data_IF_654889634654
#
_entry.id   IF_654889634654
#
_cell.length_a   1.000
_cell.length_b   1.000
_cell.length_c   1.000
_cell.angle_alpha   90.00
_cell.angle_beta   90.00
_cell.angle_gamma   90.00
#
_symmetry.space_group_name_H-M   'P 1'
#
loop_
_entity.id
_entity.type
_entity.pdbx_description
1 polymer ?
#
# COMPACT_ATOMS: atom_id res chain seq x y z
N UNK A 1 -22.95 2.80 4.59
CA UNK A 1 -20.97 4.02 5.38
C UNK A 1 -20.73 4.72 4.18
N UNK A 2 -20.46 5.70 4.41
CA UNK A 2 -19.29 6.34 3.91
C UNK A 2 -17.87 5.16 3.38
N UNK A 3 -17.12 6.04 2.06
CA UNK A 3 -15.81 5.31 1.84
C UNK A 3 -14.75 4.98 3.12
N UNK A 4 -15.42 6.10 3.84
CA UNK A 4 -13.99 5.89 4.67
C UNK A 4 -14.34 5.04 6.28
N UNK A 5 -15.61 5.50 6.46
CA UNK A 5 -16.14 4.75 7.67
C UNK A 5 -17.06 3.56 8.16
N UNK A 6 -16.66 2.36 6.60
CA UNK A 6 -17.43 1.44 6.68
C UNK A 6 -17.36 0.06 7.87
N UNK A 7 -16.22 0.21 8.03
CA UNK A 7 -15.52 -0.77 9.50
C UNK A 7 -16.33 0.08 10.98
N UNK A 8 -16.47 1.51 11.30
CA UNK A 8 -16.85 1.93 12.24
C UNK A 8 -18.27 2.02 12.33
N UNK A 9 -18.87 2.12 10.86
CA UNK A 9 -20.69 2.17 11.08
C UNK A 9 -20.82 0.55 11.46
N UNK A 10 -19.87 -0.49 11.04
CA UNK A 10 -20.48 -1.70 11.23
C UNK A 10 -20.49 -2.23 12.77
N UNK A 11 -19.06 -1.46 13.81
CA UNK A 11 -19.15 -1.71 14.57
C UNK A 11 -20.75 -0.94 15.20
N UNK A 12 -21.12 -0.18 14.87
CA UNK A 12 -22.28 0.57 15.59
C UNK A 12 -23.40 -0.42 15.51
N UNK A 13 -23.86 -1.01 14.10
CA UNK A 13 -24.30 -2.22 14.15
C UNK A 13 -24.81 -3.59 14.56
N UNK A 14 -23.17 -3.75 14.68
CA UNK A 14 -22.80 -4.42 15.41
C UNK A 14 -23.57 -4.68 17.40
N UNK A 15 -22.74 -3.50 18.07
CA UNK A 15 -23.42 -3.30 18.85
C UNK A 15 -24.64 -3.27 19.68
N UNK A 16 -25.75 -2.62 18.69
CA UNK A 16 -27.20 -2.62 18.35
C UNK A 16 -27.78 -4.35 18.40
N UNK A 17 -26.72 -5.21 17.36
CA UNK A 17 -27.55 -6.31 17.36
C UNK A 17 -27.24 -6.98 18.16
N UNK A 18 -26.21 -6.97 18.92
CA UNK A 18 -25.69 -7.36 20.51
C UNK A 18 -26.53 -7.12 21.67
N UNK A 19 -27.29 -5.98 21.52
CA UNK A 19 -28.25 -5.66 22.42
C UNK A 19 -30.07 -5.82 22.18
N UNK A 20 -30.05 -6.37 20.91
CA UNK A 20 -31.13 -7.05 20.44
C UNK A 20 -30.78 -8.64 20.39
N UNK A 21 -29.93 -9.38 21.38
CA UNK A 21 -29.79 -10.76 21.34
C UNK A 21 -29.32 -11.32 19.55
N UNK A 22 -28.90 -10.52 18.86
CA UNK A 22 -28.62 -11.45 17.23
C UNK A 22 -26.96 -11.69 17.17
N UNK A 23 -26.43 -11.92 18.08
CA UNK A 23 -24.86 -12.26 18.03
C UNK A 23 -24.67 -13.56 16.86
N UNK A 24 -25.86 -14.32 16.52
CA UNK A 24 -25.47 -14.86 15.40
C UNK A 24 -25.76 -14.21 13.95
N UNK A 25 -26.13 -12.94 14.01
CA UNK A 25 -26.25 -12.96 12.89
C UNK A 25 -24.68 -12.51 12.07
N UNK A 26 -24.22 -13.07 10.79
CA UNK A 26 -23.47 -12.65 10.20
C UNK A 26 -23.14 -10.94 10.00
N UNK A 27 -22.53 -10.02 9.88
CA UNK A 27 -22.55 -8.65 9.77
C UNK A 27 -21.06 -8.74 8.81
N UNK A 28 -21.40 -8.66 7.45
CA UNK A 28 -20.02 -7.98 6.55
C UNK A 28 -19.90 -6.79 5.77
N UNK A 29 -18.77 -6.05 6.08
CA UNK A 29 -18.15 -5.07 5.31
C UNK A 29 -17.40 -5.44 4.45
N UNK A 30 -18.03 -4.89 2.79
CA UNK A 30 -17.40 -4.93 1.39
C UNK A 30 -16.99 -3.77 1.23
N UNK A 31 -15.49 -3.35 0.57
CA UNK A 31 -14.42 -2.40 0.60
C UNK A 31 -13.95 -2.52 -0.80
N UNK A 32 -13.72 -1.56 -1.61
CA UNK A 32 -12.64 -1.86 -2.53
C UNK A 32 -11.09 -1.40 -1.65
N UNK A 33 -9.71 -1.52 -2.33
CA UNK A 33 -8.32 -1.13 -1.15
C UNK A 33 -8.31 0.25 -0.87
N UNK A 34 -8.98 0.91 -1.86
CA UNK A 34 -9.00 2.30 -1.27
C UNK A 34 -9.61 2.76 0.20
N UNK A 35 -10.71 1.56 -0.24
CA UNK A 35 -11.39 2.27 1.81
C UNK A 35 -10.64 1.65 2.66
N UNK A 36 -10.30 0.67 2.50
CA UNK A 36 -9.41 0.25 3.67
C UNK A 36 -8.14 0.12 3.78
N UNK A 37 -7.25 0.34 2.54
CA UNK A 37 -6.19 0.50 2.17
C UNK A 37 -5.52 1.65 3.03
N UNK A 38 -6.21 2.83 2.82
CA UNK A 38 -5.92 4.37 2.52
C UNK A 38 -6.98 4.93 3.75
N UNK A 39 -7.75 5.73 3.41
CA UNK A 39 -8.75 6.38 4.13
C UNK A 39 -9.37 5.78 5.28
N UNK A 40 -10.00 4.58 4.93
CA UNK A 40 -10.88 3.75 6.11
C UNK A 40 -9.60 3.01 6.76
N UNK A 41 -8.71 2.97 6.61
CA UNK A 41 -7.24 1.84 7.54
C UNK A 41 -7.48 2.17 8.51
N UNK A 42 -7.49 3.20 8.98
CA UNK A 42 -7.79 3.66 11.05
C UNK A 42 -9.50 2.85 11.31
N UNK A 43 -10.14 3.81 10.44
CA UNK A 43 -11.56 2.74 10.96
C UNK A 43 -11.43 1.43 11.30
N UNK A 44 -10.84 0.67 10.37
CA UNK A 44 -10.81 -0.94 9.88
C UNK A 44 -9.77 -1.31 10.82
N UNK A 45 -8.50 -0.91 11.31
CA UNK A 45 -7.72 -1.29 12.14
C UNK A 45 -8.51 -0.89 14.00
N UNK A 46 -9.42 -0.33 13.86
CA UNK A 46 -9.98 0.27 15.17
C UNK A 46 -10.97 -1.21 15.43
N UNK A 47 -11.58 -1.73 14.41
CA UNK A 47 -12.42 -2.66 13.93
C UNK A 47 -12.05 -3.89 14.20
N UNK A 48 -10.36 -4.28 13.84
CA UNK A 48 -9.68 -5.52 13.77
C UNK A 48 -9.61 -5.40 15.43
N UNK A 49 -9.26 -4.39 16.45
CA UNK A 49 -8.60 -4.31 17.67
C UNK A 49 -9.65 -4.36 18.58
N UNK A 50 -11.13 -4.45 18.44
CA UNK A 50 -12.47 -4.43 18.77
C UNK A 50 -12.72 -5.56 19.31
N UNK A 51 -12.58 -6.68 18.75
CA UNK A 51 -12.80 -8.15 18.76
C UNK A 51 -14.10 -8.38 18.73
N UNK A 52 -14.92 -7.35 18.20
CA UNK A 52 -16.27 -7.21 17.64
C UNK A 52 -16.62 -8.41 16.41
N UNK A 53 -17.44 -9.59 16.66
CA UNK A 53 -17.90 -10.21 15.40
C UNK A 53 -17.97 -9.78 13.75
N UNK A 54 -17.29 -9.49 13.39
CA UNK A 54 -17.39 -8.13 12.03
C UNK A 54 -16.10 -9.00 10.64
N UNK A 55 -17.13 -8.97 9.68
CA UNK A 55 -16.09 -9.83 8.58
C UNK A 55 -15.72 -8.68 7.76
N UNK A 56 -14.60 -8.40 7.17
CA UNK A 56 -14.58 -7.77 6.10
C UNK A 56 -14.01 -8.23 5.00
N UNK A 57 -14.78 -7.94 4.14
CA UNK A 57 -14.34 -8.36 2.60
C UNK A 57 -13.47 -7.15 1.70
N UNK A 58 -12.34 -7.11 1.31
CA UNK A 58 -11.54 -6.20 0.58
C UNK A 58 -11.64 -6.77 -0.86
N UNK A 59 -12.15 -6.09 -1.67
CA UNK A 59 -11.83 -6.20 -3.09
C UNK A 59 -10.80 -5.69 -3.40
N UNK A 60 -9.50 -6.20 -3.78
CA UNK A 60 -8.32 -5.38 -3.81
C UNK A 60 -7.81 -5.39 -5.62
N UNK A 61 -8.02 -4.21 -6.24
CA UNK A 61 -8.10 -3.50 -7.44
C UNK A 61 -6.70 -3.24 -7.66
N UNK A 62 -5.85 -2.73 -6.90
CA UNK A 62 -4.29 -2.46 -6.81
C UNK A 62 -4.81 -1.03 -7.51
N UNK A 63 -5.91 -0.04 -7.11
CA UNK A 63 -6.22 1.31 -7.71
C UNK A 63 -7.74 1.60 -7.01
N UNK A 64 -7.92 2.98 -7.50
CA UNK A 64 -9.04 3.06 -6.96
C UNK A 64 -10.08 3.13 -8.39
N UNK A 65 -10.41 2.55 -8.28
CA UNK A 65 -11.15 2.05 -9.69
C UNK A 65 -12.53 2.73 -10.21
N UNK A 66 -13.58 3.08 -9.22
CA UNK A 66 -14.63 4.03 -9.90
C UNK A 66 -14.02 5.62 -9.61
N UNK A 67 -13.01 6.11 -9.61
CA UNK A 67 -12.77 7.20 -9.73
C UNK A 67 -11.52 7.41 -11.03
N UNK A 68 -11.71 5.96 -11.74
CA UNK A 68 -10.72 6.35 -12.65
C UNK A 68 -9.28 5.58 -12.72
N UNK A 69 -8.90 4.93 -12.13
CA UNK A 69 -7.36 4.28 -11.58
C UNK A 69 -6.91 5.09 -11.33
N UNK A 70 -6.60 5.91 -10.12
CA UNK A 70 -5.67 6.65 -9.02
C UNK A 70 -4.80 5.45 -8.93
N UNK A 71 -3.80 5.67 -8.15
CA UNK A 71 -3.48 5.22 -7.00
C UNK A 71 -3.56 5.12 -5.85
N UNK A 72 -3.35 4.00 -4.79
CA UNK A 72 -3.81 3.53 -4.10
C UNK A 72 -2.38 2.98 -3.44
N UNK A 73 -2.73 2.62 -1.96
CA UNK A 73 -1.21 2.39 -1.56
C UNK A 73 -0.97 0.44 -1.51
N UNK A 74 -2.21 0.00 -2.14
CA UNK A 74 -2.52 -1.32 -2.55
C UNK A 74 -2.07 -1.30 -4.02
N UNK A 75 -1.63 -0.34 -4.75
CA UNK A 75 -1.04 -0.65 -6.18
C UNK A 75 0.61 -0.97 -6.10
N UNK A 76 0.79 -1.68 -7.08
CA UNK A 76 2.57 -2.11 -7.33
C UNK A 76 3.18 -1.37 -7.51
N UNK A 77 4.43 -1.53 -6.84
CA UNK A 77 5.79 -0.65 -7.57
C UNK A 77 5.89 -0.81 -9.05
N UNK A 78 5.95 0.60 -9.19
CA UNK A 78 6.14 0.57 -10.96
C UNK A 78 4.87 0.43 -11.91
N UNK A 79 3.50 0.31 -11.09
CA UNK A 79 2.56 0.72 -12.37
C UNK A 79 2.33 1.87 -12.31
N UNK A 80 1.63 1.98 -13.60
CA UNK A 80 1.08 2.99 -14.48
C UNK A 80 -0.20 3.18 -13.86
N UNK A 81 -0.49 4.39 -13.42
CA UNK A 81 -1.75 4.65 -12.73
C UNK A 81 -1.98 5.98 -13.17
N UNK A 82 -3.32 6.88 -12.63
CA UNK A 82 -3.31 8.59 -12.75
C UNK A 82 -2.60 8.51 -11.35
N UNK A 83 -1.74 10.21 -11.38
CA UNK A 83 -0.92 10.40 -9.91
C UNK A 83 -0.21 9.31 -10.12
N UNK A 84 0.55 8.60 -10.64
CA UNK A 84 1.37 7.61 -10.73
C UNK A 84 2.27 7.26 -12.51
N UNK A 85 2.16 7.94 -13.21
CA UNK A 85 2.52 8.02 -14.65
C UNK A 85 3.95 7.23 -15.11
N UNK A 86 3.83 6.38 -15.88
CA UNK A 86 4.82 5.98 -16.36
C UNK A 86 6.03 6.70 -17.23
N UNK A 87 6.96 7.63 -17.53
CA UNK A 87 7.60 8.79 -18.58
C UNK A 87 8.72 8.41 -17.96
N UNK A 88 9.72 9.21 -18.78
CA UNK A 88 10.91 9.45 -18.85
C UNK A 88 11.32 9.37 -17.69
N UNK A 89 10.96 10.49 -16.48
CA UNK A 89 11.50 11.17 -15.10
C UNK A 89 10.59 9.98 -13.66
N UNK A 90 9.86 9.87 -14.18
CA UNK A 90 8.80 8.90 -13.36
C UNK A 90 8.52 7.44 -14.18
N UNK A 91 8.76 6.29 -12.89
CA UNK A 91 8.45 4.68 -13.55
C UNK A 91 7.02 4.27 -12.75
N UNK A 92 6.09 5.38 -12.45
CA UNK A 92 5.08 4.54 -11.94
C UNK A 92 5.24 4.90 -10.67
N UNK A 93 4.17 4.05 -9.79
CA UNK A 93 4.29 4.11 -8.23
C UNK A 93 5.53 3.75 -7.56
N UNK A 94 6.16 4.44 -6.76
CA UNK A 94 6.89 4.46 -6.08
C UNK A 94 7.54 4.04 -4.90
N UNK A 95 6.03 3.94 -4.14
CA UNK A 95 6.20 3.22 -2.88
C UNK A 95 5.78 2.40 -2.68
N UNK A 96 6.49 1.11 -2.17
CA UNK A 96 6.03 -0.46 -1.88
C UNK A 96 4.48 -0.45 -1.89
N UNK A 97 4.33 -1.65 -2.18
CA UNK A 97 2.83 -2.10 -1.70
C UNK A 97 2.34 -2.23 -0.56
N UNK A 98 1.40 -1.72 -0.05
CA UNK A 98 0.83 -1.92 1.37
C UNK A 98 0.48 -3.27 1.54
N UNK A 99 0.84 -4.34 2.38
CA UNK A 99 0.43 -5.67 2.31
C UNK A 99 -0.35 -5.99 3.75
N UNK A 100 -2.15 -5.42 3.23
CA UNK A 100 -3.00 -5.94 4.17
C UNK A 100 -3.02 -6.89 5.59
N UNK A 101 -3.14 -8.26 4.78
CA UNK A 101 -3.40 -9.05 5.63
C UNK A 101 -1.88 -9.23 6.51
N UNK A 102 -0.78 -8.98 5.56
CA UNK A 102 0.26 -8.71 6.78
C UNK A 102 -0.19 -8.26 8.36
N UNK A 103 -0.31 -6.78 7.55
CA UNK A 103 -0.59 -5.71 8.88
C UNK A 103 -1.72 -6.67 9.78
N UNK A 104 -2.86 -7.00 8.70
CA UNK A 104 -4.30 -7.84 10.04
C UNK A 104 -3.90 -8.67 10.78
N UNK A 105 -3.00 -9.36 10.47
CA UNK A 105 -2.50 -10.78 11.30
C UNK A 105 -1.78 -10.54 12.24
N UNK A 106 -0.95 -9.06 12.55
CA UNK A 106 -0.67 -8.57 13.67
C UNK A 106 -1.45 -8.04 14.88
N UNK A 107 -2.65 -7.89 14.29
CA UNK A 107 -3.77 -7.14 15.14
C UNK A 107 -4.17 -8.74 15.88
N UNK A 108 -4.64 -8.27 17.40
CA UNK A 108 -5.03 -9.53 18.38
C UNK A 108 -6.14 -10.32 18.08
N UNK A 109 -6.13 -11.81 17.71
CA UNK A 109 -7.10 -12.70 17.72
C UNK A 109 -8.27 -12.32 16.43
N UNK A 110 -7.31 -12.14 15.30
CA UNK A 110 -8.08 -11.73 13.84
C UNK A 110 -7.87 -12.91 12.86
N UNK A 111 -8.95 -13.45 12.79
CA UNK A 111 -8.83 -14.44 11.35
C UNK A 111 -8.34 -13.39 10.08
N UNK A 112 -7.83 -14.02 9.46
CA UNK A 112 -7.03 -13.18 7.86
C UNK A 112 -7.04 -14.09 6.84
N UNK A 113 -7.65 -13.83 6.02
CA UNK A 113 -6.98 -14.73 4.81
C UNK A 113 -6.87 -13.74 3.47
N UNK A 114 -5.96 -14.35 2.30
CA UNK A 114 -6.10 -13.61 0.94
C UNK A 114 -5.97 -14.51 0.47
N UNK A 115 -6.52 -14.06 -0.63
CA UNK A 115 -7.32 -15.24 -1.82
C UNK A 115 -7.56 -14.57 -3.14
N UNK A 116 -8.20 -14.95 -4.04
CA UNK A 116 -8.95 -14.67 -5.37
C UNK A 116 -9.66 -15.94 -5.52
N UNK A 117 -10.91 -15.65 -6.59
CA UNK A 117 -12.07 -16.13 -6.74
C UNK A 117 -11.79 -16.72 -7.94
N UNK A 118 -10.29 -16.94 -8.56
CA UNK A 118 -9.86 -18.08 -9.14
C UNK A 118 -9.89 -19.57 -8.98
N UNK A 119 -9.22 -19.12 -7.49
CA UNK A 119 -8.68 -20.49 -6.73
C UNK A 119 -10.72 -20.88 -5.97
N UNK A 120 -11.58 -21.24 -6.82
CA UNK A 120 -12.78 -21.71 -5.93
C UNK A 120 -12.64 -22.29 -4.35
N UNK A 121 -11.73 -23.39 -4.54
CA UNK A 121 -11.93 -23.97 -3.45
C UNK A 121 -11.38 -23.37 -2.38
N UNK A 122 -10.30 -22.85 -2.57
CA UNK A 122 -9.83 -21.89 -1.23
C UNK A 122 -10.81 -20.66 -1.08
N UNK A 123 -10.84 -19.78 -1.93
CA UNK A 123 -11.79 -18.90 -2.13
C UNK A 123 -12.55 -19.15 -0.74
N UNK A 124 -13.84 -20.47 -1.25
CA UNK A 124 -14.66 -20.68 -0.39
C UNK A 124 -15.01 -21.27 0.71
N UNK A 125 -13.76 -22.04 0.82
CA UNK A 125 -13.38 -22.41 2.49
C UNK A 125 -12.52 -21.51 3.06
N UNK A 126 -11.94 -20.13 2.86
CA UNK A 126 -11.78 -18.95 3.44
C UNK A 126 -12.97 -18.04 3.95
N UNK A 127 -13.98 -17.68 3.10
CA UNK A 127 -15.14 -17.59 3.36
C UNK A 127 -15.70 -17.47 4.12
N UNK A 128 -16.72 -19.54 4.32
CA UNK A 128 -16.50 -19.97 5.49
C UNK A 128 -15.96 -20.16 6.72
N UNK A 129 -14.83 -20.23 6.94
CA UNK A 129 -13.68 -20.71 7.77
C UNK A 129 -14.21 -18.70 8.59
N UNK A 130 -13.77 -17.90 7.83
CA UNK A 130 -14.18 -16.18 8.60
C UNK A 130 -15.49 -16.19 8.75
N UNK A 131 -16.65 -16.38 8.33
CA UNK A 131 -18.56 -16.28 8.67
C UNK A 131 -18.24 -16.97 10.07
N UNK A 132 -17.31 -18.60 10.21
CA UNK A 132 -17.84 -18.85 11.75
C UNK A 132 -16.89 -18.86 12.28
N UNK A 133 -15.88 -17.46 11.86
CA UNK A 133 -14.53 -17.17 13.60
C UNK A 133 -15.65 -16.74 14.37
N UNK A 134 -15.47 -16.46 15.53
CA UNK A 134 -16.19 -15.99 16.49
C UNK A 134 -15.64 -14.34 16.69
N UNK A 135 -15.53 -13.27 16.06
CA UNK A 135 -14.22 -12.63 16.37
C UNK A 135 -14.45 -12.01 15.05
N UNK A 136 -13.49 -10.76 14.28
CA UNK A 136 -13.06 -10.08 13.96
C UNK A 136 -12.36 -10.64 12.66
N UNK A 137 -12.78 -10.65 11.35
CA UNK A 137 -12.07 -11.47 10.31
C UNK A 137 -11.75 -10.56 8.98
N UNK A 138 -10.81 -10.65 8.24
CA UNK A 138 -10.30 -9.65 7.07
C UNK A 138 -10.07 -10.95 6.07
N UNK A 139 -10.60 -10.60 5.05
CA UNK A 139 -10.35 -11.40 3.52
C UNK A 139 -9.97 -10.58 2.75
N UNK A 140 -8.78 -10.70 2.05
CA UNK A 140 -8.32 -9.66 0.82
C UNK A 140 -8.59 -10.47 -0.29
N UNK A 141 -8.90 -10.12 -1.24
CA UNK A 141 -9.25 -11.17 -2.27
C UNK A 141 -8.76 -10.37 -3.58
N UNK A 142 -7.69 -10.57 -4.22
CA UNK A 142 -7.16 -9.78 -5.72
C UNK A 142 -8.30 -9.99 -6.80
N UNK A 143 -8.76 -9.03 -7.34
CA UNK A 143 -9.63 -8.95 -8.34
C UNK A 143 -9.08 -8.21 -9.43
N UNK A 144 -8.89 -8.38 -11.02
CA UNK A 144 -8.83 -7.79 -11.74
C UNK A 144 -9.74 -6.09 -12.22
N UNK A 145 -9.08 -5.59 -12.53
CA UNK A 145 -9.69 -4.38 -12.87
C UNK A 145 -9.46 -4.43 -14.47
N UNK A 146 -10.61 -4.47 -15.19
CA UNK A 146 -10.31 -4.60 -16.83
C UNK A 146 -9.72 -3.35 -17.66
N UNK A 147 -10.97 -2.06 -16.99
CA UNK A 147 -9.81 -0.98 -17.81
C UNK A 147 -8.33 -0.14 -16.73
N UNK A 148 -8.43 -0.70 -15.66
CA UNK A 148 -7.49 0.17 -15.19
C UNK A 148 -6.15 -0.97 -15.51
N UNK A 149 -6.14 -2.33 -15.54
CA UNK A 149 -5.23 -3.42 -15.69
C UNK A 149 -4.94 -3.28 -17.02
N UNK A 150 -6.01 -2.96 -17.96
CA UNK A 150 -5.75 -2.97 -19.19
C UNK A 150 -5.93 -4.51 -19.73
N UNK A 151 -6.57 -5.03 -19.10
CA UNK A 151 -6.95 -6.97 -20.26
C UNK A 151 -8.09 -6.89 -20.09
N UNK A 152 -8.57 -8.17 -20.98
CA UNK A 152 -9.81 -8.57 -21.43
C UNK A 152 -10.71 -9.14 -20.25
N UNK A 153 -11.86 -8.64 -20.51
CA UNK A 153 -12.95 -9.24 -19.73
C UNK A 153 -12.98 -10.73 -19.14
N UNK A 154 -12.65 -11.53 -20.40
CA UNK A 154 -12.31 -13.55 -20.78
C UNK A 154 -10.75 -13.55 -19.88
N UNK A 155 -10.18 -12.89 -19.85
CA UNK A 155 -8.84 -12.81 -18.96
C UNK A 155 -8.97 -12.59 -17.40
N UNK A 156 -9.57 -12.83 -16.82
CA UNK A 156 -10.13 -11.90 -15.34
C UNK A 156 -9.53 -13.13 -14.53
N UNK A 157 -9.99 -14.51 -14.81
CA UNK A 157 -9.40 -15.95 -13.82
C UNK A 157 -8.27 -16.36 -14.02
N UNK A 158 -7.54 -15.99 -15.24
CA UNK A 158 -6.51 -15.71 -15.66
C UNK A 158 -5.00 -15.38 -15.39
N UNK A 159 -5.45 -14.60 -15.30
CA UNK A 159 -4.71 -13.19 -14.50
C UNK A 159 -4.86 -12.91 -13.04
N UNK A 160 -6.22 -13.81 -12.13
CA UNK A 160 -5.92 -13.55 -11.21
C UNK A 160 -5.16 -15.09 -11.23
N UNK A 161 -5.23 -16.06 -11.38
CA UNK A 161 -4.08 -17.49 -11.40
C UNK A 161 -2.64 -16.83 -11.34
N UNK A 162 -2.23 -16.15 -11.99
CA UNK A 162 -0.95 -15.88 -12.78
C UNK A 162 -0.56 -14.98 -11.76
N UNK A 163 -1.49 -13.88 -10.60
CA UNK A 163 -0.52 -12.84 -9.62
C UNK A 163 -0.86 -14.16 -8.80
N UNK A 164 -0.84 -15.31 -8.56
CA UNK A 164 -0.46 -16.20 -7.18
C UNK A 164 0.51 -17.09 -7.68
N UNK A 165 0.71 -17.34 -8.90
CA UNK A 165 1.82 -18.34 -9.48
C UNK A 165 3.11 -16.85 -9.58
N UNK A 166 3.10 -16.19 -9.78
CA UNK A 166 4.00 -15.49 -9.63
C UNK A 166 4.01 -14.29 -8.01
N UNK A 167 3.73 -14.73 -7.28
CA UNK A 167 4.11 -14.14 -6.04
C UNK A 167 3.32 -12.97 -6.04
N UNK A 168 2.99 -12.00 -6.95
CA UNK A 168 2.43 -11.09 -6.92
C UNK A 168 1.11 -11.10 -5.58
N UNK A 169 -0.13 -11.72 -5.75
CA UNK A 169 -0.71 -12.00 -4.86
C UNK A 169 -0.58 -12.97 -3.91
N UNK A 170 0.03 -13.40 -3.61
CA UNK A 170 0.45 -14.87 -2.55
C UNK A 170 -1.06 -15.38 -1.71
N UNK A 171 -1.53 -16.40 -1.44
CA UNK A 171 -2.59 -17.27 -1.16
C UNK A 171 -2.28 -17.16 0.55
N UNK A 172 -3.25 -16.94 1.22
CA UNK A 172 -2.46 -17.21 2.41
C UNK A 172 -3.82 -17.45 3.52
N UNK A 173 -3.72 -18.30 4.95
CA UNK A 173 -4.52 -18.07 5.98
C UNK A 173 -3.96 -18.22 7.07
N UNK A 174 -4.63 -17.14 8.07
CA UNK A 174 -3.78 -16.65 9.19
C UNK A 174 -5.29 -17.24 10.65
N UNK A 175 -5.42 -18.03 10.82
CA UNK A 175 -6.32 -18.38 11.54
C UNK A 175 -6.11 -18.83 13.54
N UNK A 176 -5.97 -17.44 14.16
CA UNK A 176 -6.10 -17.99 15.86
C UNK A 176 -6.16 -19.14 16.37
N UNK A 177 -7.11 -19.51 15.99
CA UNK A 177 -7.29 -20.77 17.05
C UNK A 177 -6.65 -21.89 16.41
N UNK A 178 -5.66 -22.22 15.55
CA UNK A 178 -4.96 -23.22 15.22
C UNK A 178 -3.22 -23.22 16.10
N UNK A 179 -3.05 -22.34 17.22
CA UNK A 179 -2.17 -22.23 17.58
C UNK A 179 -1.86 -21.11 18.85
N UNK A 180 -0.35 -20.97 19.23
CA UNK A 180 0.00 -20.05 19.96
C UNK A 180 1.10 -18.96 19.32
N UNK A 181 1.69 -19.85 18.19
CA UNK A 181 2.97 -18.76 17.30
C UNK A 181 2.24 -18.83 16.17
N UNK A 182 2.71 -17.49 15.56
CA UNK A 182 2.38 -16.90 14.07
C UNK A 182 2.07 -18.17 13.17
N UNK A 183 3.69 -19.27 13.80
CA UNK A 183 3.97 -20.42 12.43
C UNK A 183 3.01 -21.35 12.22
N UNK A 184 2.07 -21.61 13.25
CA UNK A 184 1.34 -22.38 13.72
C UNK A 184 -0.58 -22.34 12.89
N UNK A 185 -0.32 -20.78 13.10
CA UNK A 185 -1.68 -20.00 12.81
C UNK A 185 -1.62 -19.87 11.20
N UNK A 186 -0.60 -19.45 10.31
CA UNK A 186 -0.10 -19.33 8.96
C UNK A 186 0.07 -20.74 8.38
N UNK A 187 -0.70 -20.68 7.23
CA UNK A 187 -1.03 -21.61 5.97
C UNK A 187 -0.86 -21.00 4.89
N UNK A 188 0.23 -21.56 4.05
CA UNK A 188 0.38 -21.30 2.54
C UNK A 188 0.24 -22.41 2.00
N UNK A 189 -0.35 -23.64 1.95
CA UNK A 189 -0.79 -24.53 1.27
C UNK A 189 -1.67 -23.99 -0.09
N UNK A 190 -1.95 -22.79 -0.23
CA UNK A 190 -2.72 -22.72 -1.43
C UNK A 190 -1.77 -22.04 -2.39
N UNK A 191 -0.56 -22.22 -2.62
CA UNK A 191 0.29 -21.75 -3.29
C UNK A 191 1.00 -22.85 -4.07
N UNK A 192 1.43 -23.15 -5.42
CA UNK A 192 1.93 -23.69 -6.09
C UNK A 192 3.77 -23.19 -5.69
N UNK A 193 4.53 -24.37 -5.80
CA UNK A 193 5.94 -24.36 -5.20
C UNK A 193 6.21 -23.65 -3.82
N UNK A 194 5.83 -24.69 -2.78
CA UNK A 194 5.52 -23.43 -1.43
C UNK A 194 6.84 -23.73 -1.12
N UNK A 195 8.05 -24.46 -1.26
CA UNK A 195 9.43 -24.67 -0.49
C UNK A 195 10.32 -23.68 -1.48
N UNK A 196 9.70 -23.49 -3.04
CA UNK A 196 10.83 -22.36 -3.93
C UNK A 196 10.48 -20.84 -3.90
N UNK A 197 11.14 -19.96 -4.45
CA UNK A 197 11.15 -18.85 -4.62
C UNK A 197 9.98 -18.77 -5.55
N UNK A 198 10.14 -19.08 -6.34
CA UNK A 198 9.58 -18.95 -7.83
C UNK A 198 8.60 -20.60 -8.21
N UNK A 199 7.26 -20.26 -8.47
CA UNK A 199 6.76 -21.14 -9.28
C UNK A 199 7.45 -21.53 -10.64
N UNK A 200 7.05 -22.88 -10.85
CA UNK A 200 7.37 -23.30 -12.10
C UNK A 200 6.43 -23.61 -13.49
N UNK A 201 6.48 -23.24 -14.37
CA UNK A 201 5.87 -23.91 -15.68
C UNK A 201 5.80 -25.35 -15.31
N UNK A 202 4.40 -26.00 -15.76
CA UNK A 202 4.26 -27.56 -15.62
C UNK A 202 5.11 -28.05 -17.32
N UNK A 203 5.26 -27.58 -17.83
CA UNK A 203 5.66 -28.46 -19.44
C UNK A 203 7.09 -27.51 -19.65
N UNK A 204 7.81 -26.10 -19.64
CA UNK A 204 8.66 -25.80 -19.74
C UNK A 204 9.50 -25.88 -18.71
N UNK A 205 9.30 -26.05 -17.28
CA UNK A 205 10.09 -26.10 -16.14
C UNK A 205 10.63 -24.47 -16.30
N UNK A 206 10.64 -23.47 -16.69
CA UNK A 206 11.14 -22.54 -16.70
C UNK A 206 10.28 -21.33 -15.14
N UNK A 207 11.00 -20.58 -14.44
CA UNK A 207 10.63 -20.29 -13.19
C UNK A 207 9.36 -19.04 -13.91
N UNK A 208 8.50 -18.91 -13.42
CA UNK A 208 7.35 -17.81 -13.72
C UNK A 208 7.40 -16.81 -12.51
N UNK A 209 7.64 -15.74 -13.17
CA UNK A 209 8.29 -14.42 -12.32
C UNK A 209 6.90 -13.28 -12.19
N UNK A 210 7.31 -12.40 -11.16
CA UNK A 210 6.29 -10.57 -11.45
C UNK A 210 6.39 -10.25 -12.98
N UNK A 211 7.88 -10.66 -13.63
CA UNK A 211 7.99 -10.06 -15.25
C UNK A 211 7.09 -10.82 -15.92
N UNK A 212 6.43 -11.71 -15.79
CA UNK A 212 5.52 -12.29 -16.54
C UNK A 212 4.16 -12.00 -16.41
N UNK A 213 3.65 -11.95 -15.12
CA UNK A 213 2.36 -11.27 -15.04
C UNK A 213 2.36 -10.06 -15.29
N UNK A 214 3.30 -9.23 -15.35
CA UNK A 214 3.22 -7.51 -15.98
C UNK A 214 3.16 -7.63 -17.28
N UNK A 215 3.72 -8.71 -17.73
CA UNK A 215 3.77 -8.80 -19.85
C UNK A 215 2.49 -8.56 -19.86
N UNK A 216 1.50 -9.33 -19.11
CA UNK A 216 0.02 -9.47 -19.34
C UNK A 216 -0.77 -8.62 -19.15
N UNK A 217 -0.37 -7.34 -18.75
CA UNK A 217 -1.06 -6.54 -18.62
C UNK A 217 -1.10 -5.06 -18.87
N UNK A 218 -1.69 -4.39 -19.25
CA UNK A 218 -1.65 -3.03 -19.94
C UNK A 218 -1.10 -1.98 -19.33
N UNK A 219 -1.32 -1.72 -17.70
CA UNK A 219 -0.57 -1.12 -16.60
C UNK A 219 0.78 -0.89 -16.52
N UNK A 220 1.39 -2.12 -16.96
CA UNK A 220 2.83 -2.17 -16.70
C UNK A 220 3.74 -2.42 -18.39
N UNK A 221 2.55 -2.48 -19.42
CA UNK A 221 3.60 -1.91 -20.64
C UNK A 221 4.25 -1.28 -21.37
N UNK A 222 4.50 -0.09 -20.33
CA UNK A 222 5.34 0.87 -20.42
C UNK A 222 6.88 0.79 -20.05
N UNK A 223 6.95 -0.51 -19.58
CA UNK A 223 8.16 -0.79 -18.84
C UNK A 223 8.54 -2.14 -19.61
N UNK A 224 8.24 -2.29 -20.47
CA UNK A 224 9.02 -3.37 -21.75
C UNK A 224 9.31 -2.75 -23.12
N UNK A 225 10.63 -2.57 -23.33
CA UNK A 225 11.19 -2.62 -24.32
C UNK A 225 10.85 -3.10 -26.20
N UNK A 226 10.97 -2.40 -26.89
CA UNK A 226 10.26 -2.63 -28.23
C UNK A 226 10.94 -4.22 -28.96
N UNK A 227 11.92 -4.64 -28.14
CA UNK A 227 11.96 -6.35 -28.34
C UNK A 227 11.54 -7.25 -26.89
N UNK A 228 10.70 -6.62 -26.18
CA UNK A 228 9.62 -7.33 -25.24
C UNK A 228 10.71 -7.36 -23.86
N UNK A 229 12.14 -7.03 -23.52
CA UNK A 229 12.95 -7.04 -22.64
C UNK A 229 12.00 -5.95 -21.43
N UNK A 230 12.29 -6.48 -19.85
CA UNK A 230 11.68 -5.70 -19.27
C UNK A 230 12.57 -4.65 -18.36
N UNK A 231 12.23 -3.49 -18.04
CA UNK A 231 13.23 -2.58 -17.45
C UNK A 231 13.27 -3.25 -16.06
N UNK A 232 14.53 -1.97 -16.16
CA UNK A 232 15.17 -2.39 -14.37
C UNK A 232 14.22 -2.09 -13.21
N UNK A 233 13.13 -1.41 -13.07
CA UNK A 233 12.61 -1.31 -11.96
C UNK A 233 11.77 -2.60 -12.28
N UNK A 234 10.98 -3.25 -13.43
CA UNK A 234 10.04 -4.60 -13.17
C UNK A 234 10.77 -6.07 -12.51
N UNK A 235 12.18 -5.99 -12.94
CA UNK A 235 13.13 -6.70 -12.18
C UNK A 235 13.46 -6.14 -11.08
N UNK A 236 13.54 -5.23 -10.15
CA UNK A 236 13.58 -4.95 -8.65
C UNK A 236 12.06 -4.80 -8.32
N UNK A 237 11.25 -4.84 -8.92
CA UNK A 237 9.61 -5.41 -8.63
C UNK A 237 9.49 -6.86 -7.96
N UNK A 238 10.34 -7.36 -8.78
CA UNK A 238 10.28 -9.07 -9.07
C UNK A 238 10.76 -9.26 -7.74
N UNK A 239 11.97 -8.61 -7.37
CA UNK A 239 12.90 -9.22 -6.06
C UNK A 239 12.00 -8.38 -5.10
N UNK A 240 11.17 -7.47 -4.94
CA UNK A 240 10.67 -6.89 -3.65
C UNK A 240 9.41 -8.17 -3.37
N UNK A 241 8.88 -8.57 -4.96
CA UNK A 241 7.51 -9.51 -4.71
C UNK A 241 8.52 -11.17 -4.17
N UNK A 242 9.63 -11.25 -4.36
CA UNK A 242 10.34 -12.68 -3.98
C UNK A 242 10.34 -12.33 -2.20
N UNK A 243 11.36 -11.09 -1.94
CA UNK A 243 11.33 -10.89 -0.60
C UNK A 243 10.19 -11.09 0.11
N UNK A 244 9.13 -10.15 -0.49
CA UNK A 244 7.49 -10.75 0.55
C UNK A 244 7.30 -11.85 0.93
N UNK A 245 7.41 -12.67 -0.25
CA UNK A 245 7.44 -14.62 -0.12
C UNK A 245 8.11 -14.98 0.82
N UNK A 246 9.22 -14.97 0.77
CA UNK A 246 10.44 -15.32 1.77
C UNK A 246 10.20 -14.81 2.94
N UNK A 247 9.28 -13.44 3.37
CA UNK A 247 8.95 -13.55 4.90
C UNK A 247 7.78 -14.30 5.35
N UNK A 248 6.97 -14.55 4.35
CA UNK A 248 6.10 -15.34 4.25
C UNK A 248 6.03 -16.57 4.61
N UNK A 249 7.40 -17.01 4.24
CA UNK A 249 7.60 -18.45 4.30
C UNK A 249 8.52 -18.57 5.97
N UNK A 250 9.28 -17.54 6.17
CA UNK A 250 10.29 -17.61 7.06
C UNK A 250 8.85 -17.64 8.43
N UNK A 251 7.48 -16.52 8.09
CA UNK A 251 7.26 -17.10 9.22
C UNK A 251 5.70 -18.35 9.48
N UNK A 252 6.02 -18.79 8.30
CA UNK A 252 4.99 -20.34 8.30
C UNK A 252 6.19 -21.29 8.83
N UNK A 253 7.73 -21.23 8.77
CA UNK A 253 8.42 -21.95 9.30
C UNK A 253 8.91 -22.86 7.97
N UNK A 254 8.44 -22.48 6.63
CA UNK A 254 9.03 -22.88 5.69
C UNK A 254 10.75 -23.16 5.37
N UNK A 255 11.00 -22.05 5.43
CA UNK A 255 12.41 -22.07 4.85
C UNK A 255 12.95 -22.39 5.91
N UNK A 256 14.06 -23.28 5.65
CA UNK A 256 15.08 -23.35 6.74
C UNK A 256 16.33 -22.59 6.83
N UNK A 257 16.08 -21.62 7.80
CA UNK A 257 17.04 -20.74 8.14
C UNK A 257 18.42 -21.86 8.05
N UNK A 258 19.71 -21.49 7.14
CA UNK A 258 20.81 -21.50 6.78
C UNK A 258 21.07 -21.22 8.65
N UNK A 259 21.88 -22.45 9.36
CA UNK A 259 22.22 -23.05 10.70
C UNK A 259 22.31 -21.65 11.34
N UNK A 260 21.42 -21.37 12.32
CA UNK A 260 22.04 -20.84 13.84
C UNK A 260 23.55 -21.01 13.61
N UNK A 261 24.88 -20.23 13.27
CA UNK A 261 25.62 -19.96 12.76
C UNK A 261 25.88 -19.80 14.64
N UNK A 262 27.16 -21.16 15.47
CA UNK A 262 27.42 -20.61 16.52
C UNK A 262 27.28 -18.96 17.33
N UNK A 263 26.45 -18.40 17.85
CA UNK A 263 27.23 -16.96 18.59
C UNK A 263 28.51 -17.00 18.15
N UNK A 264 28.97 -15.67 17.63
CA UNK A 264 30.73 -15.74 17.65
C UNK A 264 31.11 -15.65 19.25
N UNK A 265 31.57 -16.43 19.61
CA UNK A 265 32.42 -16.70 21.22
C UNK A 265 34.10 -15.91 21.04
N UNK A 266 33.52 -14.55 21.78
CA UNK A 266 34.56 -14.01 21.23
C UNK A 266 34.53 -13.04 20.37
N UNK A 267 34.75 -11.92 20.55
CA UNK A 267 35.39 -10.69 19.69
C UNK A 267 34.69 -9.21 18.98
N UNK A 268 33.44 -8.76 20.32
CA UNK A 268 32.29 -7.89 20.18
C UNK A 268 33.03 -6.55 20.40
N UNK A 269 34.24 -6.61 20.92
CA UNK A 269 34.70 -5.03 21.02
C UNK A 269 35.85 -4.25 20.43
N UNK A 270 36.60 -5.10 19.71
CA UNK A 270 37.64 -4.15 18.21
C UNK A 270 37.46 -4.06 17.39
N UNK A 271 35.59 -4.22 17.14
CA UNK A 271 35.40 -3.34 15.91
C UNK A 271 34.63 -1.78 16.01
N UNK A 272 33.84 -2.64 17.79
CA UNK A 272 33.68 -1.16 17.94
C UNK A 272 34.33 0.04 18.32
N UNK A 273 35.55 -0.37 18.90
CA UNK A 273 36.55 0.48 19.41
C UNK A 273 37.30 1.02 18.15
N UNK A 274 37.06 0.62 16.93
CA UNK A 274 37.86 0.97 15.25
C UNK A 274 36.91 2.29 15.15
N UNK A 275 35.49 2.21 14.96
CA UNK A 275 34.76 2.75 14.90
C UNK A 275 34.21 4.18 15.54
N UNK A 276 34.45 4.00 17.21
CA UNK A 276 34.78 5.09 18.34
C UNK A 276 35.66 5.96 17.52
N UNK A 277 37.19 4.96 17.63
CA UNK A 277 38.18 6.01 17.16
C UNK A 277 38.38 6.27 15.65
N UNK A 278 37.87 5.69 14.70
CA UNK A 278 37.80 6.91 13.39
C UNK A 278 36.68 7.82 13.52
N UNK A 279 35.39 7.66 13.91
CA UNK A 279 35.06 8.99 14.36
C UNK A 279 35.78 10.23 15.30
N UNK A 280 36.44 9.65 16.32
CA UNK A 280 36.98 10.41 17.36
C UNK A 280 38.14 11.44 16.16
N UNK A 281 38.83 10.91 15.59
CA UNK A 281 39.65 11.36 14.61
C UNK A 281 39.17 12.57 13.55
N UNK A 282 37.89 11.74 13.10
CA UNK A 282 37.41 12.93 12.44
C UNK A 282 36.74 13.99 12.99
N UNK A 283 36.22 14.17 13.99
CA UNK A 283 36.08 14.73 14.94
C UNK A 283 37.30 16.37 15.10
N UNK A 284 38.50 15.82 15.16
CA UNK A 284 39.52 15.66 15.62
C UNK A 284 40.29 17.00 14.67
N UNK A 285 39.81 16.42 13.41
CA UNK A 285 40.33 17.15 11.79
C UNK A 285 39.11 17.96 11.51
N UNK A 286 37.91 18.20 12.29
CA UNK A 286 37.00 19.09 12.12
C UNK A 286 37.12 20.89 12.89
N UNK A 287 38.15 20.39 13.69
CA UNK A 287 38.57 21.52 14.84
C UNK A 287 39.00 22.61 14.66
N UNK A 288 39.70 22.22 13.45
CA UNK A 288 40.80 23.57 12.87
C UNK A 288 40.08 24.33 12.50
N UNK A 289 40.01 26.07 12.41
CA UNK A 289 39.89 27.52 11.51
C UNK A 289 38.81 27.91 11.06
N UNK A 290 37.88 28.44 11.33
CA UNK A 290 36.92 28.99 10.93
C UNK A 290 37.23 30.44 10.48
N UNK A 291 37.18 30.76 9.50
CA UNK A 291 37.04 32.37 9.25
C UNK A 291 35.96 33.23 9.55
N UNK A 292 35.67 33.96 10.17
CA UNK A 292 34.51 35.02 10.76
C UNK A 292 33.52 35.87 9.22
N UNK A 293 32.94 35.58 9.02
CA UNK A 293 31.69 36.40 7.91
C UNK A 293 30.59 35.80 8.00
N UNK A 294 29.03 36.33 8.59
CA UNK A 294 28.92 37.90 9.14
C UNK A 294 27.47 38.24 9.37
N UNK A 295 26.91 39.21 10.68
CA UNK A 295 26.14 39.22 11.19
C UNK A 295 24.67 39.75 10.40
N UNK A 296 25.12 40.20 8.98
CA UNK A 296 24.09 40.24 8.37
C UNK A 296 22.58 39.31 7.66
N UNK A 297 23.19 38.57 7.76
CA UNK A 297 21.90 37.54 7.50
C UNK A 297 21.06 36.97 8.54
N UNK A 298 21.47 36.98 9.82
CA UNK A 298 20.82 36.39 10.77
C UNK A 298 19.48 37.38 11.10
N UNK A 299 19.90 38.95 11.32
CA UNK A 299 19.31 40.30 10.95
C UNK A 299 17.82 40.26 10.14
N UNK A 300 18.31 39.74 8.98
CA UNK A 300 17.17 39.74 7.76
C UNK A 300 16.38 38.45 8.25
N UNK A 301 16.80 37.33 8.49
CA UNK A 301 15.69 36.37 8.96
C UNK A 301 14.56 36.79 10.11
N UNK A 302 14.93 38.00 11.34
CA UNK A 302 14.65 38.34 12.80
C UNK A 302 13.50 39.42 12.15
N UNK A 303 13.64 40.18 10.54
CA UNK A 303 12.71 41.22 10.81
C UNK A 303 11.91 40.56 9.69
N UNK A 304 12.24 39.36 8.60
CA UNK A 304 11.18 38.65 8.07
C UNK A 304 10.25 37.96 8.71
N UNK A 305 10.75 37.25 9.82
CA UNK A 305 9.68 36.59 11.40
C UNK A 305 8.65 38.15 11.79
N UNK A 306 9.56 39.17 11.88
CA UNK A 306 8.29 39.87 12.77
C UNK A 306 7.16 40.76 11.97
N UNK A 307 7.51 40.79 10.32
CA UNK A 307 6.94 41.44 9.62
C UNK A 307 5.59 40.32 9.23
N UNK A 308 5.91 38.51 9.46
CA UNK A 308 4.86 38.14 9.16
C UNK A 308 3.67 38.05 9.91
N UNK A 309 4.57 38.18 11.41
CA UNK A 309 3.61 38.07 12.76
C UNK A 309 2.97 39.12 12.59
N UNK A 310 3.29 40.66 12.47
CA UNK A 310 1.91 41.44 12.65
C UNK A 310 0.70 41.68 11.56
N UNK A 311 1.04 40.57 10.53
CA UNK A 311 0.38 40.32 9.76
C UNK A 311 -0.88 39.37 9.86
N UNK A 312 -1.02 38.78 10.81
CA UNK A 312 -1.54 37.70 11.66
C UNK A 312 -2.75 37.91 12.51
N UNK A 313 -2.10 39.21 13.45
CA UNK A 313 -2.88 39.69 14.49
C UNK A 313 -3.72 40.92 14.55
N UNK A 314 -4.62 40.87 13.50
CA UNK A 314 -5.76 42.01 13.28
C UNK A 314 -7.18 41.37 12.49
N UNK A 315 -8.12 40.72 13.26
CA UNK A 315 -9.56 40.82 13.03
C UNK A 315 -9.79 42.26 14.71
N UNK A 316 -10.95 42.83 14.33
CA UNK A 316 -11.91 42.99 13.97
C UNK A 316 -12.98 44.35 14.25
N UNK A 317 -13.48 44.56 13.43
CA UNK A 317 -14.73 45.37 13.91
C UNK A 317 -15.68 45.83 12.37
N UNK A 318 -17.04 45.69 12.76
CA UNK A 318 -18.67 45.88 12.22
C UNK A 318 -18.34 46.71 10.92
N UNK A 319 -19.00 46.49 9.72
CA UNK A 319 -19.20 47.87 9.06
C UNK A 319 -20.30 47.25 7.43
N UNK A 320 -21.01 47.53 7.50
CA UNK A 320 -22.11 47.38 6.40
C UNK A 320 -21.03 48.05 4.44
N UNK A 321 -21.83 48.03 3.58
CA UNK A 321 -21.34 48.61 1.88
C UNK A 321 -20.35 48.45 1.36
N UNK A 322 -20.29 48.16 0.24
CA UNK A 322 -19.84 48.49 -1.04
C UNK A 322 -18.52 46.69 -1.33
N UNK A 323 -19.33 46.03 -2.13
CA UNK A 323 -18.31 45.28 -3.37
C UNK A 323 -16.96 45.98 -4.22
N UNK A 324 -15.98 45.59 -4.20
CA UNK A 324 -14.80 46.30 -4.92
C UNK A 324 -15.32 46.23 -6.37
N UNK A 325 -15.78 47.59 -7.36
CA UNK A 325 -15.65 47.52 -8.48
C UNK A 325 -14.51 47.13 -8.93
N UNK A 326 -14.41 45.69 -9.88
CA UNK A 326 -13.18 45.49 -10.57
C UNK A 326 -13.31 47.07 -11.42
N UNK A 327 -11.40 47.57 -11.78
CA UNK A 327 -11.11 48.61 -12.82
C UNK A 327 -11.54 47.69 -13.92
N UNK A 328 -11.93 49.08 -15.21
CA UNK A 328 -12.41 48.85 -16.41
C UNK A 328 -11.55 48.39 -17.26
N UNK A 329 -9.77 48.95 -16.55
CA UNK A 329 -8.82 47.81 -17.18
C UNK A 329 -8.38 46.64 -17.05
N UNK A 330 -9.38 46.01 -15.90
CA UNK A 330 -9.12 44.42 -15.30
C UNK A 330 -10.55 43.77 -16.19
N UNK A 331 -11.33 44.50 -16.49
CA UNK A 331 -12.60 43.56 -17.13
C UNK A 331 -12.01 43.25 -18.48
N UNK A 332 -11.49 44.55 -19.13
CA UNK A 332 -11.54 44.71 -20.73
C UNK A 332 -10.05 43.36 -20.36
N UNK A 333 -9.33 43.32 -20.01
CA UNK A 333 -8.16 41.98 -19.54
C UNK A 333 -8.87 40.66 -20.06
N UNK A 334 -9.95 40.49 -18.76
CA UNK A 334 -10.19 39.23 -18.70
C UNK A 334 -11.18 38.65 -19.91
N UNK A 335 -12.06 40.05 -20.63
CA UNK A 335 -12.74 39.54 -22.01
C UNK A 335 -11.91 39.39 -22.81
N UNK A 336 -10.68 40.06 -23.30
CA UNK A 336 -9.82 39.53 -24.44
C UNK A 336 -9.13 38.11 -23.97
N UNK A 337 -9.15 37.55 -22.76
CA UNK A 337 -8.36 36.70 -22.45
C UNK A 337 -9.64 35.29 -22.66
N UNK A 338 -10.77 35.67 -22.28
CA UNK A 338 -11.99 34.83 -23.09
C UNK A 338 -12.29 34.47 -24.21
N UNK A 339 -11.94 35.91 -25.11
CA UNK A 339 -12.11 35.88 -26.40
C UNK A 339 -10.86 34.85 -27.30
N UNK A 340 -9.75 35.01 -27.18
CA UNK A 340 -8.57 34.25 -27.09
C UNK A 340 -8.99 32.70 -26.73
N UNK A 341 -9.52 32.35 -25.38
CA UNK A 341 -9.68 30.95 -25.16
C UNK A 341 -10.54 30.69 -26.28
N UNK A 342 -11.90 31.19 -26.56
CA UNK A 342 -12.62 30.63 -27.58
C UNK A 342 -12.24 30.79 -28.93
N UNK A 343 -11.39 31.31 -29.13
CA UNK A 343 -10.89 31.24 -30.71
C UNK A 343 -9.82 30.06 -30.84
N UNK A 344 -9.24 29.64 -29.93
CA UNK A 344 -8.06 28.22 -29.93
C UNK A 344 -9.00 26.89 -29.30
N UNK A 345 -10.24 27.09 -29.74
CA UNK A 345 -11.70 25.97 -29.56
C UNK A 345 -12.28 25.65 -31.06
N UNK A 346 -11.67 26.81 -32.04
CA UNK A 346 -12.20 26.66 -33.56
C UNK A 346 -10.71 25.60 -34.30
#
# INVERSE_FOLDING_TARGET
SLFENGPTDAMGIRARWDQMGWKDKSLWVIGGDGAMLDIGFGALSRMLASGLNIKVLVLDTQVYSNTGGQASTGTFTGQNTKMSPVGTEELGKSEARKEIAQIAMMHPNVYVAQTTAAHMNHFYRVVLEADEYPGPALISVYTTCQPEHGVGDHEASQRAKMAVETRAFPLMVYDPRKGGTVRERLDLKGNPNINDDWAQDVKTKEEITFVDFARGEGRFAKHFDRNGNASQMLKDVAQERLANWRILQDLAGLRKTKEEAPAPTGGGSAAADRIAQAKARAAAKAGGAAPAASGAAADRIAQAKAAAAAKANGGSANGESDKPKLSSAAAERIAQAKARAAAAKK
#
